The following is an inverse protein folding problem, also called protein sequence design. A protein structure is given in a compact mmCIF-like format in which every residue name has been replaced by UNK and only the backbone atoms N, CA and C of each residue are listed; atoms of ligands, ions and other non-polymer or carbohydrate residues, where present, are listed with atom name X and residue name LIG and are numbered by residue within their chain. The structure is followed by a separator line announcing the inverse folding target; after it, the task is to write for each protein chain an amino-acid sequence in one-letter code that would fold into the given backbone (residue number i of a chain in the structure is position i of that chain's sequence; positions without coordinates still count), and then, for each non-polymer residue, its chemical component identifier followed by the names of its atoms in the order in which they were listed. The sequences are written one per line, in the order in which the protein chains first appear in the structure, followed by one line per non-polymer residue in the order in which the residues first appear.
data_IF_168812392158
#
_entry.id   IF_168812392158
#
_cell.length_a   1.000
_cell.length_b   1.000
_cell.length_c   1.000
_cell.angle_alpha   90.00
_cell.angle_beta   90.00
_cell.angle_gamma   90.00
#
_symmetry.space_group_name_H-M   'P 1'
#
loop_
_entity.id
_entity.type
_entity.pdbx_description
1 polymer ?
#
# COMPACT_ATOMS: atom_id res chain seq x y z
N UNK A 1 12.53 11.87 -8.75
CA UNK A 1 11.32 12.57 -7.32
C UNK A 1 9.87 12.26 -8.90
N UNK A 2 8.84 11.49 -9.06
CA UNK A 2 7.57 11.45 -9.35
C UNK A 2 6.46 12.27 -8.85
N UNK A 3 5.82 12.83 -9.61
CA UNK A 3 4.39 13.24 -9.19
C UNK A 3 3.72 12.43 -8.82
N UNK A 4 2.40 12.82 -7.26
CA UNK A 4 1.57 12.39 -6.87
C UNK A 4 0.50 12.33 -7.93
N UNK A 5 -0.14 11.38 -7.96
CA UNK A 5 -1.63 11.74 -8.53
C UNK A 5 -2.48 10.28 -8.46
N UNK A 6 -4.00 10.66 -7.94
CA UNK A 6 -4.66 9.76 -7.61
C UNK A 6 -4.14 8.14 -7.00
N UNK A 7 -3.12 8.71 -5.71
CA UNK A 7 -2.17 7.24 -5.18
C UNK A 7 -0.99 6.60 -5.67
N UNK A 8 -1.15 6.94 -6.99
CA UNK A 8 -0.22 6.46 -7.55
C UNK A 8 0.75 7.79 -7.82
N UNK A 9 2.30 6.92 -7.54
CA UNK A 9 3.46 8.29 -8.05
C UNK A 9 3.81 7.55 -9.72
N UNK A 10 3.69 8.56 -10.10
CA UNK A 10 3.65 8.89 -11.69
C UNK A 10 5.69 9.16 -11.63
N UNK A 11 6.38 8.35 -12.48
CA UNK A 11 8.10 7.95 -12.44
C UNK A 11 7.96 7.51 -13.86
N UNK A 12 9.36 8.29 -14.63
CA UNK A 12 9.43 7.91 -15.68
C UNK A 12 10.85 7.72 -15.86
N UNK A 13 11.50 6.70 -16.63
CA UNK A 13 13.29 5.97 -16.21
C UNK A 13 13.67 7.50 -17.18
N UNK A 14 14.80 7.42 -16.57
CA UNK A 14 15.70 8.47 -16.51
C UNK A 14 16.45 7.43 -17.54
N UNK A 15 16.82 8.42 -18.86
CA UNK A 15 17.74 7.67 -20.38
C UNK A 15 19.11 8.06 -19.70
N UNK A 16 19.68 6.85 -19.60
CA UNK A 16 20.96 7.13 -19.11
C UNK A 16 21.72 7.76 -20.23
N UNK A 17 22.40 8.81 -19.97
CA UNK A 17 23.44 9.82 -20.87
C UNK A 17 24.95 8.87 -21.19
N UNK A 18 24.96 7.79 -21.93
CA UNK A 18 26.31 7.72 -21.99
C UNK A 18 27.87 8.64 -22.19
N UNK A 19 27.39 10.27 -21.84
CA UNK A 19 27.79 11.29 -22.46
C UNK A 19 28.58 11.91 -20.72
N UNK A 20 29.89 11.96 -20.78
CA UNK A 20 30.60 12.80 -19.87
C UNK A 20 30.36 13.80 -19.81
N UNK A 21 28.95 14.69 -19.52
CA UNK A 21 29.10 15.91 -19.31
C UNK A 21 28.31 16.69 -18.02
N UNK A 22 29.16 17.42 -17.21
CA UNK A 22 28.75 17.77 -16.17
C UNK A 22 27.09 18.92 -15.83
N UNK A 23 26.32 17.93 -15.99
CA UNK A 23 24.85 19.01 -16.01
C UNK A 23 24.17 17.60 -16.18
N UNK A 24 23.32 16.83 -14.86
CA UNK A 24 21.73 16.44 -15.42
C UNK A 24 21.18 16.77 -15.67
N UNK A 25 20.94 17.68 -16.94
CA UNK A 25 19.75 17.75 -17.55
C UNK A 25 18.41 16.31 -17.30
N UNK A 26 17.96 15.89 -16.44
CA UNK A 26 16.83 14.60 -16.57
C UNK A 26 15.85 15.01 -17.74
N UNK A 27 15.93 15.19 -18.93
CA UNK A 27 15.51 14.76 -20.21
C UNK A 27 14.33 13.22 -19.06
N UNK A 28 13.36 13.88 -19.50
CA UNK A 28 12.20 12.66 -19.16
C UNK A 28 11.74 12.30 -20.45
N UNK A 29 12.24 11.38 -21.60
CA UNK A 29 12.26 10.82 -22.36
C UNK A 29 11.91 9.02 -22.27
N UNK A 30 11.34 8.86 -21.00
CA UNK A 30 10.76 7.18 -20.63
C UNK A 30 9.19 7.25 -20.79
N UNK A 31 8.55 6.08 -21.06
CA UNK A 31 7.34 5.68 -20.84
C UNK A 31 6.91 6.22 -19.42
N UNK A 32 5.87 6.86 -19.34
CA UNK A 32 5.32 6.77 -18.24
C UNK A 32 4.96 5.71 -17.22
N UNK A 33 5.27 5.83 -15.95
CA UNK A 33 4.86 3.79 -15.34
C UNK A 33 4.56 4.95 -13.91
N UNK A 34 3.29 4.30 -13.62
CA UNK A 34 2.78 4.08 -12.25
C UNK A 34 3.20 3.11 -11.26
N UNK A 35 3.19 3.41 -10.10
CA UNK A 35 3.79 3.06 -8.84
C UNK A 35 3.09 3.24 -7.46
N UNK A 36 3.41 2.46 -7.05
CA UNK A 36 2.50 2.63 -5.23
C UNK A 36 4.10 3.09 -4.50
N UNK A 37 4.03 4.14 -3.89
CA UNK A 37 4.97 4.78 -3.04
C UNK A 37 4.62 4.11 -1.76
N UNK A 38 6.31 3.67 -1.15
CA UNK A 38 5.96 2.71 -0.25
C UNK A 38 5.71 3.47 1.35
N UNK A 39 5.56 4.54 1.45
CA UNK A 39 5.11 5.70 1.76
C UNK A 39 3.39 5.94 2.37
N UNK A 40 3.04 5.42 1.65
CA UNK A 40 1.46 5.40 1.35
C UNK A 40 1.22 3.82 1.78
N UNK A 41 2.08 2.72 1.61
CA UNK A 41 1.39 1.38 2.33
C UNK A 41 1.22 1.70 4.32
N UNK A 42 2.07 2.32 4.48
CA UNK A 42 1.61 3.10 6.12
C UNK A 42 0.48 3.61 6.18
N UNK A 43 0.27 4.70 5.35
CA UNK A 43 -1.16 5.69 5.38
C UNK A 43 -2.24 4.68 5.16
N UNK A 44 -2.04 3.87 4.06
CA UNK A 44 -3.41 2.66 3.97
C UNK A 44 -3.46 1.96 5.25
N UNK A 45 -2.49 1.52 5.88
CA UNK A 45 -3.04 0.43 7.25
C UNK A 45 -2.99 1.53 7.97
N UNK A 46 -2.90 2.86 8.51
CA UNK A 46 -3.73 3.40 9.32
C UNK A 46 -4.71 3.93 9.01
N UNK A 47 -5.48 4.38 8.08
CA UNK A 47 -6.58 4.69 7.29
C UNK A 47 -7.76 3.50 7.60
N UNK A 48 -7.20 2.66 7.48
CA UNK A 48 -8.12 0.90 7.86
C UNK A 48 -7.91 0.55 9.12
N UNK A 49 -7.03 1.86 10.08
CA UNK A 49 -6.86 1.82 11.98
C UNK A 49 -6.14 -0.09 12.22
N UNK A 50 -5.66 -0.59 10.75
CA UNK A 50 -4.56 -1.94 11.59
C UNK A 50 -3.42 -1.96 12.02
N UNK A 51 -3.21 -0.42 11.87
CA UNK A 51 -2.06 -0.33 12.92
C UNK A 51 -2.28 0.70 13.63
N UNK A 52 -1.70 1.08 15.10
CA UNK A 52 -2.06 1.87 16.13
C UNK A 52 -0.96 3.19 15.26
N UNK A 53 -1.07 4.18 15.89
CA UNK A 53 -0.56 5.84 16.08
C UNK A 53 0.84 5.42 16.18
N UNK A 54 1.39 4.41 16.88
CA UNK A 54 3.64 3.62 17.01
C UNK A 54 3.60 2.97 15.88
N UNK A 55 3.03 2.64 15.12
CA UNK A 55 3.40 1.54 13.82
C UNK A 55 2.98 0.01 14.54
N UNK A 56 2.15 0.05 15.68
CA UNK A 56 1.92 -1.71 15.87
C UNK A 56 0.94 -2.09 15.30
N UNK A 57 0.74 -3.14 14.66
CA UNK A 57 -0.01 -4.20 14.07
C UNK A 57 -1.52 -3.99 15.53
N UNK A 58 -2.31 -3.67 15.59
CA UNK A 58 -3.65 -3.96 16.53
C UNK A 58 -5.19 -4.21 16.02
N UNK A 59 -5.73 -5.18 16.76
CA UNK A 59 -6.97 -5.52 16.41
C UNK A 59 -7.48 -4.12 15.91
N UNK A 60 -8.99 -4.34 15.15
CA UNK A 60 -9.95 -2.76 14.92
C UNK A 60 -11.16 -3.21 15.84
N UNK A 61 -11.03 -1.99 17.08
CA UNK A 61 -12.21 -2.08 17.81
C UNK A 61 -13.79 -1.82 17.38
N UNK A 62 -13.45 -1.74 16.46
CA UNK A 62 -15.40 -1.80 15.57
C UNK A 62 -15.88 -3.47 15.23
N UNK A 63 -14.77 -3.95 15.30
CA UNK A 63 -14.98 -5.53 15.02
C UNK A 63 -15.68 -6.53 15.83
N UNK A 64 -15.82 -5.75 17.41
CA UNK A 64 -16.41 -6.03 18.63
C UNK A 64 -18.01 -6.93 18.15
N UNK A 65 -18.27 -5.99 17.55
CA UNK A 65 -19.83 -6.62 17.41
C UNK A 65 -20.41 -7.71 16.59
N UNK A 66 -18.69 -7.79 15.23
CA UNK A 66 -19.01 -8.48 13.88
C UNK A 66 -18.86 -9.97 14.22
N UNK A 67 -19.76 -10.88 13.25
CA UNK A 67 -19.50 -12.65 13.55
C UNK A 67 -18.02 -12.14 12.62
N UNK A 68 -17.05 -13.66 13.07
CA UNK A 68 -15.81 -13.87 12.66
C UNK A 68 -15.78 -13.85 11.22
N UNK A 69 -16.68 -14.38 10.57
CA UNK A 69 -17.00 -14.68 8.99
C UNK A 69 -17.38 -13.78 8.44
N UNK A 70 -18.15 -12.30 8.88
CA UNK A 70 -18.41 -10.64 8.68
C UNK A 70 -16.90 -10.18 8.59
N UNK A 71 -16.13 -10.12 9.74
CA UNK A 71 -14.31 -9.78 9.57
C UNK A 71 -13.60 -10.48 8.67
N UNK A 72 -13.52 -11.73 8.34
CA UNK A 72 -12.62 -12.17 6.99
C UNK A 72 -13.18 -11.97 5.89
N UNK A 73 -14.84 -11.52 5.97
CA UNK A 73 -14.82 -11.06 4.33
C UNK A 73 -14.35 -9.56 4.10
N UNK A 74 -14.47 -8.67 5.41
CA UNK A 74 -14.00 -7.13 5.28
C UNK A 74 -13.18 -7.10 4.72
N UNK A 75 -11.75 -7.98 6.03
CA UNK A 75 -10.11 -8.05 5.71
C UNK A 75 -10.07 -8.61 3.99
N UNK A 76 -10.86 -9.50 3.51
CA UNK A 76 -10.91 -9.75 1.96
C UNK A 76 -11.04 -8.45 1.03
N UNK A 77 -12.55 -8.38 1.36
CA UNK A 77 -12.85 -7.01 0.42
C UNK A 77 -11.74 -6.03 0.17
N UNK A 78 -11.07 -5.05 1.42
CA UNK A 78 -10.38 -4.21 1.78
C UNK A 78 -9.25 -5.05 0.75
N UNK A 79 -8.67 -5.66 0.85
CA UNK A 79 -7.16 -6.29 0.37
C UNK A 79 -7.41 -6.49 -1.44
N UNK A 80 -8.69 -7.39 -1.44
CA UNK A 80 -9.08 -7.05 -3.30
C UNK A 80 -9.03 -5.54 -3.70
N UNK A 81 -9.79 -4.31 -2.99
CA UNK A 81 -9.85 -3.40 -3.39
C UNK A 81 -8.95 -2.49 -3.93
N UNK A 82 -7.79 -2.95 -2.98
CA UNK A 82 -6.11 -2.34 -2.83
C UNK A 82 -5.68 -3.05 -4.24
N UNK A 83 -6.07 -4.58 -4.13
CA UNK A 83 -5.62 -5.05 -5.52
C UNK A 83 -5.85 -4.74 -6.67
N UNK A 84 -7.23 -4.45 -6.89
CA UNK A 84 -7.83 -3.76 -8.14
C UNK A 84 -7.44 -2.54 -8.54
N UNK A 85 -6.94 -1.36 -7.11
CA UNK A 85 -7.11 -0.11 -7.79
C UNK A 85 -5.64 0.29 -7.90
N UNK A 86 -4.70 -0.72 -7.50
CA UNK A 86 -3.33 -0.78 -7.87
C UNK A 86 -3.14 -1.90 -8.57
N UNK A 87 -3.65 -2.19 -9.86
CA UNK A 87 -3.39 -3.35 -10.64
C UNK A 87 -2.21 -3.32 -12.21
N UNK A 88 -2.17 -1.80 -12.21
CA UNK A 88 -1.72 -1.29 -12.76
C UNK A 88 -0.05 -1.02 -12.66
N UNK A 89 0.14 -0.82 -11.29
CA UNK A 89 1.40 -0.61 -10.28
C UNK A 89 2.55 -1.71 -11.02
N UNK A 90 3.41 -0.77 -11.38
CA UNK A 90 4.32 -1.37 -12.04
C UNK A 90 5.63 -2.29 -10.37
N UNK A 91 5.43 -1.84 -9.27
CA UNK A 91 5.77 -2.48 -8.11
C UNK A 91 4.76 -2.44 -7.23
N UNK A 92 3.86 -3.81 -7.89
CA UNK A 92 2.71 -4.14 -6.94
C UNK A 92 2.88 -5.11 -5.56
N UNK A 93 4.06 -5.87 -6.08
CA UNK A 93 4.59 -6.89 -4.61
C UNK A 93 4.70 -5.51 -3.30
N UNK A 94 4.69 -4.65 -3.33
CA UNK A 94 4.58 -3.46 -2.36
C UNK A 94 3.16 -3.40 -1.86
N UNK A 95 2.74 -3.96 -2.31
CA UNK A 95 1.43 -4.56 -2.03
C UNK A 95 1.44 -5.40 -0.25
N UNK A 96 2.68 -6.10 -0.72
CA UNK A 96 2.77 -7.39 0.12
C UNK A 96 2.88 -6.86 1.44
N UNK A 97 3.13 -6.02 1.60
CA UNK A 97 3.45 -5.58 3.07
C UNK A 97 2.31 -4.90 3.80
N UNK A 98 1.59 -5.00 2.94
CA UNK A 98 0.01 -4.54 3.08
C UNK A 98 -0.84 -5.31 3.59
N UNK A 99 -0.79 -6.58 2.88
CA UNK A 99 -1.02 -8.19 3.10
C UNK A 99 -0.79 -8.66 4.30
N UNK A 100 0.77 -8.76 4.49
CA UNK A 100 1.26 -8.91 5.79
C UNK A 100 0.58 -8.17 6.98
N UNK A 101 0.53 -7.02 7.28
CA UNK A 101 0.14 -5.93 8.23
C UNK A 101 -1.50 -6.43 8.39
N UNK A 102 -2.53 -6.81 7.20
CA UNK A 102 -3.94 -7.15 7.27
C UNK A 102 -4.08 -8.13 8.12
N UNK A 103 -2.96 -9.41 7.37
CA UNK A 103 -3.27 -11.07 8.47
C UNK A 103 -2.92 -10.80 9.55
N UNK A 104 -2.14 -10.01 10.54
CA UNK A 104 -1.71 -10.21 11.65
C UNK A 104 -2.76 -9.20 12.18
N UNK A 105 -2.90 -8.02 11.57
CA UNK A 105 -4.30 -7.19 12.54
C UNK A 105 -5.65 -7.95 12.54
N UNK A 106 -6.09 -9.08 11.56
CA UNK A 106 -7.13 -9.91 11.63
C UNK A 106 -6.81 -11.46 12.53
N UNK A 107 -5.75 -11.51 12.47
CA UNK A 107 -5.28 -12.75 13.27
C UNK A 107 -4.80 -12.07 14.73
N UNK A 108 -4.52 -11.12 15.15
CA UNK A 108 -4.85 -10.47 16.11
C UNK A 108 -6.14 -10.16 17.27
N UNK A 109 -7.24 -10.45 16.15
CA UNK A 109 -9.05 -11.04 16.80
C UNK A 109 -9.11 -11.45 18.00
N UNK A 110 -8.75 -10.80 19.05
CA UNK A 110 -9.03 -11.64 20.25
C UNK A 110 -10.36 -12.45 19.87
N UNK A 111 -10.27 -14.16 19.89
CA UNK A 111 -11.10 -15.02 19.96
C UNK A 111 -11.72 -15.07 21.06
N UNK A 112 -12.53 -14.16 21.70
CA UNK A 112 -13.07 -14.13 23.21
C UNK A 112 -14.27 -13.17 23.12
N UNK A 113 -15.42 -13.69 22.57
CA UNK A 113 -16.66 -13.95 23.36
C UNK A 113 -16.41 -14.88 24.15
N UNK A 114 -15.96 -14.22 25.36
CA UNK A 114 -16.03 -15.27 26.39
C UNK A 114 -17.80 -14.95 27.05
#
# INVERSE_FOLDING_TARGET
MGADFLGYQVATNPVANTGKRKQASRRINGHPRVKIDPKKVNQYAHANDWISKKGKIKHREYFHSFDVLEIVRNYKSCLNGFLNYFAYASNIAQLGKLYYIATYALLKYPGTKV
#
